data_IF_638916002482
#
_entry.id   IF_638916002482
#
_cell.length_a   1.000
_cell.length_b   1.000
_cell.length_c   1.000
_cell.angle_alpha   90.00
_cell.angle_beta   90.00
_cell.angle_gamma   90.00
#
_symmetry.space_group_name_H-M   'P 1'
#
loop_
_entity.id
_entity.type
_entity.pdbx_description
1 polymer ?
#
# COMPACT_ATOMS: atom_id res chain seq x y z
N UNK A 1 5.71 3.65 -18.49
CA UNK A 1 4.00 2.44 -18.14
C UNK A 1 4.38 2.95 -17.19
N UNK A 2 2.55 3.73 -16.43
CA UNK A 2 2.06 3.66 -15.52
C UNK A 2 1.65 2.66 -14.99
N UNK A 3 0.95 3.24 -13.39
CA UNK A 3 0.06 1.53 -12.82
C UNK A 3 -1.78 1.87 -13.66
N UNK A 4 -2.22 0.30 -13.25
CA UNK A 4 -3.13 0.10 -13.95
C UNK A 4 -3.99 1.46 -13.99
N UNK A 5 -4.29 1.97 -14.45
CA UNK A 5 -5.44 3.53 -14.82
C UNK A 5 -6.60 3.31 -13.60
N UNK A 6 -7.27 1.97 -13.02
CA UNK A 6 -8.38 1.97 -12.87
C UNK A 6 -7.98 1.79 -11.24
N UNK A 7 -6.29 1.48 -10.91
CA UNK A 7 -5.69 1.68 -9.58
C UNK A 7 -5.53 2.89 -9.07
N UNK A 8 -4.91 3.65 -10.14
CA UNK A 8 -4.60 5.26 -9.85
C UNK A 8 -6.18 5.76 -9.40
N UNK A 9 -7.32 5.48 -10.48
CA UNK A 9 -8.37 6.12 -10.30
C UNK A 9 -9.06 6.35 -8.89
N UNK A 10 -9.26 4.95 -8.36
CA UNK A 10 -9.17 4.80 -6.52
C UNK A 10 -8.09 5.44 -5.80
N UNK A 11 -7.11 5.85 -5.90
CA UNK A 11 -6.11 6.63 -5.45
C UNK A 11 -6.28 7.84 -4.91
N UNK A 12 -6.88 8.06 -5.81
CA UNK A 12 -7.47 9.54 -5.83
C UNK A 12 -8.51 9.84 -5.01
N UNK A 13 -9.88 8.83 -5.56
CA UNK A 13 -10.82 9.20 -4.73
C UNK A 13 -10.91 8.43 -3.33
N UNK A 14 -9.81 7.61 -2.89
CA UNK A 14 -9.32 7.35 -1.25
C UNK A 14 -9.07 8.94 -0.82
N UNK A 15 -7.73 9.47 -1.47
CA UNK A 15 -6.95 10.15 -0.73
C UNK A 15 -8.57 11.57 -0.82
N UNK A 16 -9.22 12.04 -1.95
CA UNK A 16 -10.49 13.05 -1.64
C UNK A 16 -11.20 12.53 -0.14
N UNK A 17 -11.58 11.26 -0.34
CA UNK A 17 -12.71 10.65 0.94
C UNK A 17 -12.09 11.09 2.20
N UNK A 18 -10.91 11.08 2.04
CA UNK A 18 -9.96 11.22 3.37
C UNK A 18 -10.00 12.35 4.00
N UNK A 19 -10.22 14.06 3.15
CA UNK A 19 -9.71 14.65 3.32
C UNK A 19 -11.62 15.62 3.90
N UNK A 20 -12.67 14.43 3.53
CA UNK A 20 -13.91 14.46 4.10
C UNK A 20 -14.01 13.95 5.43
N UNK A 21 -14.85 14.10 6.50
CA UNK A 21 -14.93 13.71 7.43
C UNK A 21 -16.01 12.43 7.33
N UNK A 22 -16.05 11.52 8.68
CA UNK A 22 -17.23 10.77 7.90
C UNK A 22 -18.55 10.89 8.23
N UNK A 23 -18.97 10.48 6.71
CA UNK A 23 -20.84 11.01 6.51
C UNK A 23 -21.38 9.38 6.28
N UNK A 24 -22.78 9.14 5.98
CA UNK A 24 -23.25 8.23 5.22
C UNK A 24 -22.61 8.13 3.84
N UNK A 25 -22.52 9.05 2.93
CA UNK A 25 -21.53 9.32 1.62
C UNK A 25 -20.58 8.33 1.78
N UNK A 26 -19.91 9.55 2.33
CA UNK A 26 -18.17 8.84 2.51
C UNK A 26 -18.20 7.27 2.58
N UNK A 27 -19.02 6.95 3.49
CA UNK A 27 -18.99 5.29 4.13
C UNK A 27 -19.91 4.55 2.96
N UNK A 28 -20.41 5.04 2.20
CA UNK A 28 -21.08 4.42 0.93
C UNK A 28 -20.32 4.41 -0.35
N UNK A 29 -19.59 5.81 -0.45
CA UNK A 29 -18.07 5.60 -1.45
C UNK A 29 -17.01 4.54 -1.26
N UNK A 30 -16.72 4.71 -0.14
CA UNK A 30 -15.72 3.43 0.54
C UNK A 30 -15.62 1.92 0.35
N UNK A 31 -16.97 1.83 0.81
CA UNK A 31 -17.39 0.26 0.50
C UNK A 31 -17.14 0.35 -1.15
N UNK A 32 -18.11 1.19 -2.11
CA UNK A 32 -18.27 1.28 -3.70
C UNK A 32 -16.25 0.75 -4.00
N UNK A 33 -15.48 1.54 -3.31
CA UNK A 33 -14.03 1.58 -3.91
C UNK A 33 -13.56 -0.17 -3.58
N UNK A 34 -13.88 -0.58 -2.21
CA UNK A 34 -13.07 -1.96 -1.99
C UNK A 34 -13.72 -2.90 -2.71
N UNK A 35 -15.55 -2.49 -3.03
CA UNK A 35 -16.21 -3.48 -4.22
C UNK A 35 -14.75 -2.96 -5.63
N UNK A 36 -14.69 -2.70 -6.45
CA UNK A 36 -14.03 -1.88 -6.86
C UNK A 36 -12.96 -2.70 -7.22
N UNK A 37 -11.84 -2.68 -5.91
CA UNK A 37 -11.04 -2.85 -5.44
C UNK A 37 -10.62 -4.45 -5.55
N UNK A 38 -11.99 -4.92 -4.99
CA UNK A 38 -11.92 -6.48 -4.82
C UNK A 38 -12.13 -7.45 -6.19
N UNK A 39 -13.02 -6.30 -7.21
CA UNK A 39 -13.19 -7.30 -8.94
C UNK A 39 -12.14 -6.82 -9.63
N UNK A 40 -11.03 -6.11 -9.12
CA UNK A 40 -9.78 -5.89 -9.91
C UNK A 40 -9.52 -7.46 -10.01
N UNK A 41 -8.62 -7.78 -11.66
CA UNK A 41 -8.00 -9.09 -12.04
C UNK A 41 -6.68 -8.30 -12.39
N UNK A 42 -5.56 -8.68 -11.56
CA UNK A 42 -4.26 -8.72 -11.69
C UNK A 42 -3.91 -9.20 -13.42
N UNK A 43 -4.16 -10.40 -13.23
CA UNK A 43 -3.75 -11.33 -14.55
C UNK A 43 -4.73 -10.90 -15.39
N UNK A 44 -5.26 -10.95 -15.82
CA UNK A 44 -6.43 -10.36 -17.11
C UNK A 44 -6.01 -8.76 -17.54
N UNK A 45 -5.42 -8.03 -16.41
CA UNK A 45 -5.32 -6.98 -17.17
C UNK A 45 -3.63 -6.78 -17.44
N UNK A 46 -2.28 -7.79 -16.97
CA UNK A 46 -1.22 -7.92 -17.17
C UNK A 46 -1.12 -8.28 -18.53
N UNK A 47 -2.65 -9.46 -18.97
CA UNK A 47 -2.47 -9.90 -20.35
C UNK A 47 -3.00 -9.14 -21.26
N UNK A 48 -3.40 -7.71 -21.08
CA UNK A 48 -3.52 -6.50 -22.05
C UNK A 48 -2.09 -5.64 -22.38
N UNK A 49 -1.18 -6.00 -21.49
CA UNK A 49 0.90 -5.60 -21.95
C UNK A 49 1.23 -6.40 -22.95
N UNK A 50 1.94 -5.15 -23.56
CA UNK A 50 2.32 -5.67 -24.98
C UNK A 50 3.52 -6.56 -24.69
N UNK A 51 4.40 -6.60 -23.77
CA UNK A 51 5.83 -7.07 -23.57
C UNK A 51 5.77 -7.61 -21.66
N UNK A 52 7.21 -8.00 -21.32
CA UNK A 52 7.64 -8.64 -20.01
C UNK A 52 5.72 -8.96 -18.96
N UNK A 53 4.80 -9.59 -19.70
CA UNK A 53 3.83 -10.49 -18.94
C UNK A 53 4.17 -10.17 -17.35
N UNK A 54 5.29 -11.16 -17.14
CA UNK A 54 4.71 -11.33 -15.52
C UNK A 54 5.86 -10.39 -15.04
N UNK A 55 6.68 -9.89 -15.25
CA UNK A 55 6.59 -8.36 -14.07
C UNK A 55 5.46 -7.76 -14.48
N UNK A 56 4.57 -7.67 -15.18
CA UNK A 56 3.14 -6.56 -15.27
C UNK A 56 2.33 -7.10 -14.03
N UNK A 57 2.49 -8.99 -14.29
CA UNK A 57 1.61 -9.73 -13.46
C UNK A 57 1.98 -9.38 -12.18
N UNK A 58 3.50 -9.32 -11.76
CA UNK A 58 3.86 -9.40 -10.27
C UNK A 58 3.48 -7.93 -10.07
N UNK A 59 3.43 -7.05 -10.65
CA UNK A 59 3.44 -5.58 -10.33
C UNK A 59 2.18 -5.53 -9.90
N UNK A 60 1.60 -6.10 -11.24
CA UNK A 60 -0.32 -5.64 -10.85
C UNK A 60 -0.93 -6.35 -9.60
N UNK A 61 -0.02 -7.28 -8.81
CA UNK A 61 -0.28 -8.09 -7.81
C UNK A 61 0.08 -7.58 -6.83
N UNK A 62 1.48 -6.80 -6.92
CA UNK A 62 1.57 -5.62 -5.84
C UNK A 62 0.50 -4.86 -5.29
N UNK A 63 0.59 -4.03 -6.74
CA UNK A 63 0.01 -2.74 -6.49
C UNK A 63 -1.58 -2.98 -5.96
N UNK A 64 -2.01 -4.15 -6.37
CA UNK A 64 -3.82 -4.25 -6.38
C UNK A 64 -3.55 -4.67 -4.51
N UNK A 65 -2.63 -5.89 -3.89
CA UNK A 65 -2.74 -6.14 -3.04
C UNK A 65 -2.53 -4.60 -2.00
N UNK A 66 -1.38 -4.12 -2.37
CA UNK A 66 -1.28 -2.87 -1.49
C UNK A 66 -2.16 -1.64 -1.76
N UNK A 67 -2.64 -1.38 -2.73
CA UNK A 67 -4.03 -0.62 -3.18
C UNK A 67 -4.98 -1.22 -1.72
N UNK A 68 -5.59 -2.31 -1.92
CA UNK A 68 -6.68 -2.73 -1.19
C UNK A 68 -6.19 -2.46 0.36
N UNK A 69 -4.85 -2.79 1.01
CA UNK A 69 -4.80 -2.55 1.91
C UNK A 69 -4.66 -1.20 2.62
N UNK A 70 -3.97 -0.16 1.69
CA UNK A 70 -4.42 1.14 1.70
C UNK A 70 -5.45 1.80 1.99
N UNK A 71 -6.29 1.59 0.88
CA UNK A 71 -7.58 1.79 1.44
C UNK A 71 -8.37 1.51 2.55
N UNK A 72 -8.36 0.43 3.08
CA UNK A 72 -9.00 -0.46 4.22
C UNK A 72 -8.06 0.49 5.55
N UNK A 73 -7.20 0.98 5.58
CA UNK A 73 -6.13 1.41 6.34
C UNK A 73 -6.71 2.73 6.61
N UNK A 74 -6.48 3.54 5.68
CA UNK A 74 -6.57 4.92 5.14
C UNK A 74 -7.52 5.86 5.69
N UNK A 75 -9.11 4.60 5.09
CA UNK A 75 -10.10 4.76 5.46
C UNK A 75 -10.94 4.71 7.07
N UNK A 76 -10.39 3.59 7.16
CA UNK A 76 -10.42 2.95 8.79
C UNK A 76 -10.03 4.48 9.44
N UNK A 77 -8.79 5.04 9.51
CA UNK A 77 -8.24 6.09 9.83
C UNK A 77 -8.91 7.45 10.25
N UNK A 78 -9.58 7.42 8.56
CA UNK A 78 -9.83 8.90 8.27
C UNK A 78 -11.80 8.87 9.19
N UNK A 79 -12.04 7.16 9.75
CA UNK A 79 -13.81 7.10 10.19
C UNK A 79 -14.67 6.82 9.48
N UNK A 80 -14.30 7.05 7.64
CA UNK A 80 -15.07 6.55 6.60
C UNK A 80 -15.50 5.02 6.26
N UNK A 81 -14.62 4.39 7.53
CA UNK A 81 -14.86 2.72 7.45
C UNK A 81 -14.67 2.58 9.07
N UNK A 82 -15.76 1.56 9.29
CA UNK A 82 -15.73 1.10 10.82
C UNK A 82 -14.20 0.29 11.09
N UNK A 83 -13.76 0.55 12.07
CA UNK A 83 -12.08 -0.11 12.69
C UNK A 83 -12.55 -1.27 13.24
N UNK A 84 -13.76 -1.08 13.37
CA UNK A 84 -14.65 -2.68 14.78
C UNK A 84 -15.09 -3.80 13.61
N UNK A 85 -14.99 -3.83 12.50
CA UNK A 85 -15.90 -4.31 11.26
C UNK A 85 -14.88 -5.43 11.05
N UNK A 86 -15.40 -6.98 11.60
CA UNK A 86 -14.95 -8.35 11.40
C UNK A 86 -14.52 -8.74 9.91
N UNK A 87 -15.05 -8.39 8.83
CA UNK A 87 -15.13 -8.18 7.58
C UNK A 87 -13.69 -7.60 6.67
N UNK A 88 -13.81 -6.12 7.12
CA UNK A 88 -12.94 -5.77 7.20
C UNK A 88 -11.53 -5.85 7.42
N UNK A 89 -11.58 -6.39 8.74
CA UNK A 89 -10.25 -7.25 9.34
C UNK A 89 -9.47 -8.59 9.14
N UNK A 90 -10.36 -9.21 8.38
CA UNK A 90 -10.54 -10.32 7.40
C UNK A 90 -9.84 -9.55 5.94
N UNK A 91 -10.55 -8.93 5.50
CA UNK A 91 -9.92 -8.26 4.47
C UNK A 91 -8.67 -7.95 4.20
N UNK A 92 -7.63 -7.02 5.52
CA UNK A 92 -6.86 -6.40 5.68
C UNK A 92 -5.79 -7.66 5.95
N UNK A 93 -6.28 -8.29 6.73
CA UNK A 93 -5.09 -9.51 6.50
C UNK A 93 -4.74 -10.31 5.61
N UNK A 94 -6.17 -10.62 5.22
CA UNK A 94 -5.63 -11.28 3.76
C UNK A 94 -4.50 -10.28 2.43
N UNK A 95 -4.92 -9.03 2.73
CA UNK A 95 -4.00 -8.29 1.73
C UNK A 95 -2.81 -7.89 1.74
N UNK A 96 -2.46 -8.29 3.32
CA UNK A 96 -1.42 -7.96 4.42
C UNK A 96 -0.55 -8.82 3.73
N UNK A 97 -1.07 -10.31 4.32
CA UNK A 97 -0.21 -11.40 4.07
C UNK A 97 0.05 -11.69 2.35
N UNK A 98 -1.17 -11.32 1.62
CA UNK A 98 -0.54 -11.27 0.10
C UNK A 98 0.33 -10.37 -0.01
N UNK A 99 0.56 -9.27 -0.08
CA UNK A 99 1.45 -8.10 -0.25
C UNK A 99 3.09 -8.45 0.27
N UNK A 100 2.62 -9.03 1.59
CA UNK A 100 4.28 -9.31 2.46
C UNK A 100 4.48 -10.58 1.47
N UNK A 101 4.13 -11.66 0.95
CA UNK A 101 4.45 -12.67 0.33
C UNK A 101 4.92 -12.17 -1.33
N UNK A 102 4.33 -11.19 -2.13
CA UNK A 102 4.95 -10.75 -3.11
C UNK A 102 6.14 -9.34 -2.88
N UNK A 103 6.59 -9.13 -1.76
CA UNK A 103 7.80 -8.16 -1.52
C UNK A 103 8.99 -8.55 -2.04
N UNK A 104 9.38 -9.89 -1.69
CA UNK A 104 10.48 -10.27 -1.84
C UNK A 104 10.77 -10.76 -3.52
N UNK A 105 10.05 -11.23 -4.18
CA UNK A 105 9.64 -11.37 -5.47
C UNK A 105 9.47 -9.74 -6.47
N UNK A 106 8.88 -8.96 -5.95
CA UNK A 106 9.08 -7.49 -6.28
C UNK A 106 10.83 -7.10 -6.16
N UNK A 107 11.35 -7.31 -5.46
CA UNK A 107 12.56 -6.69 -4.56
C UNK A 107 13.41 -7.26 -5.57
N UNK A 108 13.61 -8.53 -6.34
CA UNK A 108 14.43 -9.51 -7.19
C UNK A 108 13.95 -9.04 -8.77
N UNK A 109 13.21 -8.26 -8.67
CA UNK A 109 12.63 -8.08 -10.19
C UNK A 109 13.30 -6.95 -10.86
N UNK A 110 13.92 -6.54 -10.96
CA UNK A 110 14.60 -5.63 -11.48
C UNK A 110 13.50 -3.96 -12.40
N UNK A 111 12.62 -4.93 -13.02
CA UNK A 111 11.83 -3.35 -13.80
C UNK A 111 10.74 -3.35 -12.32
N UNK A 112 10.32 -4.01 -11.80
CA UNK A 112 9.43 -3.88 -10.51
C UNK A 112 9.66 -3.29 -9.45
N UNK A 113 11.15 -4.07 -8.69
CA UNK A 113 12.45 -3.18 -7.57
C UNK A 113 11.83 -1.71 -7.94
N UNK A 114 12.03 -0.75 -8.91
CA UNK A 114 12.00 0.47 -9.00
C UNK A 114 10.80 1.23 -8.85
N UNK A 115 9.68 0.23 -8.38
CA UNK A 115 8.40 1.07 -7.94
C UNK A 115 8.03 0.25 -7.07
N UNK A 116 8.76 -0.31 -6.13
CA UNK A 116 7.99 -0.74 -4.79
C UNK A 116 8.32 0.46 -3.70
N UNK A 117 8.81 1.51 -3.90
CA UNK A 117 8.67 2.33 -2.71
C UNK A 117 7.45 2.24 -1.98
N UNK A 118 6.28 3.00 -2.72
CA UNK A 118 5.01 2.92 -2.19
C UNK A 118 4.14 1.71 -1.35
N UNK A 119 4.23 0.43 -2.12
CA UNK A 119 4.11 -1.00 -1.85
C UNK A 119 4.62 -1.03 -0.23
N UNK A 120 6.13 -0.67 -0.27
CA UNK A 120 6.98 -0.86 0.98
C UNK A 120 6.70 0.22 2.34
N UNK A 121 6.16 0.80 1.74
CA UNK A 121 5.26 2.12 3.00
C UNK A 121 4.38 1.78 3.27
N UNK A 122 3.30 1.57 2.29
CA UNK A 122 2.09 0.30 2.91
C UNK A 122 2.33 -0.79 4.17
N UNK A 123 2.91 -1.74 3.37
CA UNK A 123 3.26 -3.14 3.69
C UNK A 123 3.97 -2.20 5.45
N UNK A 124 5.76 -1.55 5.21
CA UNK A 124 5.38 -0.67 6.69
C UNK A 124 4.37 -0.18 7.64
N UNK A 125 3.33 0.16 7.19
CA UNK A 125 2.77 0.48 7.92
C UNK A 125 1.59 -1.01 8.65
N UNK A 126 1.52 -1.92 8.06
CA UNK A 126 0.97 -2.68 8.48
C UNK A 126 1.90 -3.75 9.27
N UNK A 127 3.16 -3.28 9.02
CA UNK A 127 4.54 -4.14 9.91
C UNK A 127 4.50 -4.05 11.25
N UNK A 128 4.20 -3.18 11.73
CA UNK A 128 3.88 -2.28 12.93
C UNK A 128 2.69 -3.48 13.98
N UNK A 129 1.56 -4.53 12.93
CA UNK A 129 1.02 -5.39 13.42
C UNK A 129 1.65 -6.86 13.44
N UNK A 130 2.72 -6.98 12.37
CA UNK A 130 3.17 -8.23 12.31
C UNK A 130 4.43 -8.62 12.81
N UNK A 131 5.63 -8.21 12.71
CA UNK A 131 6.67 -8.68 13.87
C UNK A 131 7.84 -7.94 13.32
N UNK A 132 8.39 -8.03 14.44
CA UNK A 132 10.22 -7.05 14.32
C UNK A 132 11.23 -7.50 13.10
N UNK A 133 10.86 -8.82 13.06
CA UNK A 133 11.32 -9.38 11.24
C UNK A 133 10.33 -8.88 9.99
N UNK A 134 9.88 -8.51 9.96
CA UNK A 134 9.11 -7.84 8.99
C UNK A 134 9.51 -6.47 8.92
N UNK A 135 8.75 -5.58 10.07
CA UNK A 135 9.85 -4.38 10.21
C UNK A 135 11.24 -4.29 9.64
N UNK A 136 12.71 -4.86 10.06
CA UNK A 136 13.84 -5.62 10.06
C UNK A 136 13.83 -5.32 7.82
N UNK A 137 13.14 -6.34 7.76
CA UNK A 137 12.90 -6.79 5.94
C UNK A 137 12.67 -5.12 5.75
N UNK A 138 11.57 -4.82 5.81
CA UNK A 138 10.96 -3.63 4.64
C UNK A 138 12.16 -2.11 5.20
N UNK A 139 12.67 -1.70 5.85
CA UNK A 139 13.80 -1.07 6.60
C UNK A 139 15.07 -1.28 5.74
N UNK A 140 15.07 -2.45 5.86
CA UNK A 140 16.62 -3.19 5.35
C UNK A 140 16.35 -2.80 3.61
N UNK A 141 15.12 -3.24 2.79
CA UNK A 141 14.49 -2.93 1.39
C UNK A 141 14.32 -1.46 1.04
N UNK A 142 14.09 -0.44 2.07
CA UNK A 142 14.10 0.95 1.68
C UNK A 142 15.71 1.56 1.56
N UNK A 143 16.49 1.40 2.66
CA UNK A 143 18.19 1.56 2.17
C UNK A 143 18.65 1.39 1.18
N UNK A 144 18.51 0.29 0.54
CA UNK A 144 18.86 -0.13 -0.49
C UNK A 144 18.64 0.22 -1.69
N UNK A 145 16.58 0.30 -1.86
CA UNK A 145 16.31 1.22 -2.48
C UNK A 145 16.65 2.95 -3.12
N UNK A 146 17.12 3.30 -1.72
CA UNK A 146 17.66 4.51 -1.49
C UNK A 146 19.31 4.81 -2.64
N UNK A 147 20.13 3.37 -2.09
CA UNK A 147 21.60 3.65 -2.36
C UNK A 147 21.76 2.96 -3.72
N UNK A 148 20.66 2.26 -4.28
CA UNK A 148 20.00 1.93 -5.33
C UNK A 148 19.94 2.96 -6.56
N UNK A 149 18.51 3.95 -6.18
CA UNK A 149 18.22 5.36 -7.11
C UNK A 149 18.92 6.02 -6.81
N UNK A 150 19.44 6.49 -5.71
CA UNK A 150 20.69 7.61 -5.64
C UNK A 150 19.84 8.58 -5.17
N UNK A 151 18.34 8.71 -4.47
CA UNK A 151 17.28 9.27 -3.81
C UNK A 151 17.00 8.81 -2.14
N UNK A 152 16.86 9.97 -1.64
CA UNK A 152 17.05 10.04 -0.75
C UNK A 152 15.33 9.44 0.12
N UNK A 153 14.18 9.99 -0.79
CA UNK A 153 12.52 9.60 -0.78
C UNK A 153 12.88 8.24 0.27
N UNK A 154 13.17 6.76 0.17
CA UNK A 154 13.08 5.70 0.72
C UNK A 154 13.95 5.57 1.97
N UNK A 155 14.99 6.65 1.86
CA UNK A 155 15.11 6.62 3.64
C UNK A 155 14.54 7.49 4.33
N UNK A 156 13.84 8.17 3.78
CA UNK A 156 12.76 9.36 4.33
C UNK A 156 11.43 8.42 4.62
N UNK A 157 11.00 7.71 3.60
CA UNK A 157 10.03 6.39 4.14
C UNK A 157 10.46 5.70 5.24
N UNK A 158 11.68 5.27 5.25
CA UNK A 158 12.09 4.27 6.30
C UNK A 158 12.24 4.79 7.74
N UNK A 159 12.46 6.13 7.83
CA UNK A 159 13.02 6.94 8.73
C UNK A 159 10.94 7.00 9.47
N UNK A 160 10.08 7.65 8.70
CA UNK A 160 8.72 7.38 9.48
C UNK A 160 8.05 6.24 10.05
N UNK A 161 9.03 4.97 9.25
CA UNK A 161 8.49 3.96 9.67
C UNK A 161 9.04 3.48 11.03
N UNK A 162 9.92 3.75 11.22
CA UNK A 162 10.94 3.13 12.34
C UNK A 162 10.58 4.02 13.75
N UNK A 163 9.87 5.69 13.30
CA UNK A 163 9.20 6.47 13.99
C UNK A 163 7.71 5.39 14.88
N UNK A 164 7.26 5.51 13.67
CA UNK A 164 6.06 4.87 13.99
C UNK A 164 5.96 3.26 14.82
N UNK A 165 6.90 2.67 14.08
CA UNK A 165 7.27 1.34 14.98
C UNK A 165 7.74 1.74 16.59
N UNK A 166 8.40 2.20 16.84
CA UNK A 166 9.26 2.71 18.27
C UNK A 166 7.80 3.38 19.49
N UNK A 167 7.07 4.36 18.50
CA UNK A 167 5.29 3.84 19.23
C UNK A 167 4.72 2.50 19.30
N UNK A 168 4.95 1.90 19.02
CA UNK A 168 4.08 0.86 19.02
C UNK A 168 3.03 0.42 18.13
N UNK A 169 2.93 1.53 16.75
CA UNK A 169 2.23 1.24 15.49
C UNK A 169 1.08 2.68 15.67
N UNK A 170 0.32 2.55 15.42
CA UNK A 170 -1.13 2.98 15.50
C UNK A 170 -1.85 3.12 14.00
N UNK A 171 -2.89 4.07 13.96
CA UNK A 171 -3.42 4.11 12.40
C UNK A 171 -2.53 4.70 11.49
N UNK A 172 -3.31 4.75 9.94
CA UNK A 172 -2.66 5.16 8.83
C UNK A 172 -2.14 6.37 9.29
N UNK A 173 -2.74 7.89 9.72
CA UNK A 173 -2.66 8.92 10.08
C UNK A 173 -1.76 8.88 11.29
N UNK A 174 -1.30 8.40 12.15
CA UNK A 174 -0.68 8.50 13.13
C UNK A 174 0.88 7.88 12.34
N UNK A 175 0.74 7.45 11.47
CA UNK A 175 1.88 7.28 11.08
C UNK A 175 2.69 8.22 9.94
N UNK A 176 1.80 9.13 9.66
CA UNK A 176 1.96 10.49 8.45
C UNK A 176 1.29 11.95 9.12
N UNK A 177 1.59 12.19 10.48
CA UNK A 177 1.37 13.20 11.03
C UNK A 177 2.17 14.79 10.61
N UNK A 178 3.54 14.04 10.01
CA UNK A 178 3.99 15.14 9.10
C UNK A 178 3.98 14.75 7.56
N UNK A 179 3.66 16.04 6.91
CA UNK A 179 3.79 16.11 5.27
C UNK A 179 4.63 15.07 4.76
N UNK A 180 4.67 13.97 4.33
CA UNK A 180 5.68 13.87 3.35
C UNK A 180 5.57 13.20 2.42
N UNK A 181 6.01 13.78 1.23
CA UNK A 181 5.93 13.34 -0.39
C UNK A 181 6.66 11.52 -0.57
N UNK A 182 5.87 10.68 -0.22
CA UNK A 182 6.61 9.34 -0.50
C UNK A 182 5.65 9.06 -1.69
N UNK A 183 6.21 9.53 -2.71
CA UNK A 183 5.95 9.55 -4.23
C UNK A 183 7.17 9.30 -5.12
N UNK A 184 7.42 8.10 -5.72
CA UNK A 184 8.43 7.32 -6.67
C UNK A 184 7.71 6.68 -7.59
#
# INVERSE_FOLDING_TARGET
VTLPRELFTELILINDLRAHGPSPETTQSASLILDRLDSFIPDAWSATQPSFQDDWRLLSSIFHAAMSLYAILSLQSSGALSASSPELALAQARHARRLFALLEPGMEAPKVKKRMLWPLVVAGVEAARASREVQAYIGQRLREMSRDQGCATPLVGKQVLERFWALGGGTWDDCFEEPVALVL
#
